data_IF_781078848080
#
_entry.id   IF_781078848080
#
_cell.length_a   1.000
_cell.length_b   1.000
_cell.length_c   1.000
_cell.angle_alpha   90.00
_cell.angle_beta   90.00
_cell.angle_gamma   90.00
#
_symmetry.space_group_name_H-M   'P 1'
#
loop_
_entity.id
_entity.type
_entity.pdbx_description
1 polymer ?
#
# COMPACT_ATOMS: atom_id res chain seq x y z
N UNK A 1 -13.42 -17.57 7.53
CA UNK A 1 -12.40 -18.32 6.78
C UNK A 1 -12.23 -17.66 5.51
N UNK A 2 -12.26 -16.60 4.97
CA UNK A 2 -11.70 -16.54 3.33
C UNK A 2 -10.27 -17.04 3.08
N UNK A 3 -9.74 -18.52 3.67
CA UNK A 3 -8.68 -18.37 3.07
C UNK A 3 -8.90 -18.99 1.51
N UNK A 4 -8.13 -18.09 0.12
CA UNK A 4 -7.88 -18.68 -0.88
C UNK A 4 -9.01 -18.38 -2.15
N UNK A 5 -8.97 -16.84 -2.69
CA UNK A 5 -9.07 -16.77 -4.00
C UNK A 5 -8.06 -16.71 -4.74
N UNK A 6 -7.12 -16.44 -4.76
CA UNK A 6 -5.80 -16.21 -5.65
C UNK A 6 -4.31 -17.28 -5.16
N UNK A 7 -4.04 -18.40 -5.47
CA UNK A 7 -2.67 -18.50 -5.72
C UNK A 7 -1.87 -17.29 -5.68
N UNK A 8 -0.38 -17.64 -5.15
CA UNK A 8 0.53 -16.53 -5.63
C UNK A 8 0.68 -16.61 -7.22
N UNK A 9 0.67 -17.02 -7.93
CA UNK A 9 0.82 -17.01 -9.34
C UNK A 9 -0.67 -16.09 -9.66
N UNK A 10 -1.64 -16.82 -9.42
CA UNK A 10 -2.59 -16.02 -9.77
C UNK A 10 -2.92 -14.47 -9.62
N UNK A 11 -2.36 -14.28 -8.71
CA UNK A 11 -2.41 -13.16 -8.18
C UNK A 11 -1.11 -12.16 -9.16
N UNK A 12 -0.07 -12.32 -8.98
CA UNK A 12 0.94 -12.26 -10.01
C UNK A 12 0.29 -11.77 -11.25
N UNK A 13 -0.03 -12.67 -12.00
CA UNK A 13 -0.48 -13.08 -13.26
C UNK A 13 -1.49 -11.27 -13.24
N UNK A 14 -2.90 -11.25 -12.17
CA UNK A 14 -3.82 -10.48 -12.14
C UNK A 14 -3.00 -8.68 -11.94
N UNK A 15 -1.90 -8.96 -11.15
CA UNK A 15 -1.29 -7.74 -10.75
C UNK A 15 -0.41 -7.27 -12.10
N UNK A 16 0.06 -7.94 -12.75
CA UNK A 16 0.93 -7.42 -14.09
C UNK A 16 -0.28 -7.07 -15.33
N UNK A 17 -1.14 -7.73 -15.29
CA UNK A 17 -2.47 -7.65 -16.43
C UNK A 17 -2.69 -6.98 -15.74
N UNK A 18 -3.08 -5.96 -14.58
CA UNK A 18 -3.92 -4.87 -13.95
C UNK A 18 -3.85 -3.72 -14.96
N UNK A 19 -4.63 -3.01 -15.03
CA UNK A 19 -4.75 -2.29 -16.18
C UNK A 19 -4.59 -0.77 -15.94
N UNK A 20 -3.36 -0.60 -14.94
CA UNK A 20 -3.10 0.76 -13.99
C UNK A 20 -3.22 2.01 -14.84
N UNK A 21 -2.90 1.92 -16.05
CA UNK A 21 -2.42 3.18 -16.62
C UNK A 21 -3.80 3.68 -17.93
N UNK A 22 -5.07 2.80 -18.54
CA UNK A 22 -6.07 2.94 -18.83
C UNK A 22 -7.06 3.80 -17.54
N UNK A 23 -6.79 3.23 -16.52
CA UNK A 23 -7.28 3.47 -14.82
C UNK A 23 -7.11 4.29 -14.48
N UNK A 24 -5.50 4.91 -14.78
CA UNK A 24 -5.29 6.30 -14.27
C UNK A 24 -5.82 7.24 -15.39
N UNK A 25 -5.92 7.39 -16.69
CA UNK A 25 -6.34 8.40 -17.96
C UNK A 25 -7.72 8.19 -17.61
N UNK A 26 -8.97 7.34 -16.95
CA UNK A 26 -10.28 7.24 -16.64
C UNK A 26 -10.26 8.40 -15.79
N UNK A 27 -9.32 7.82 -14.24
CA UNK A 27 -9.39 9.40 -13.34
C UNK A 27 -9.19 10.19 -13.92
N UNK A 28 -7.95 10.71 -14.48
CA UNK A 28 -7.66 12.22 -15.01
C UNK A 28 -8.59 12.71 -15.59
N UNK A 29 -9.39 11.85 -16.79
CA UNK A 29 -10.95 12.84 -17.50
C UNK A 29 -12.14 12.58 -16.96
N UNK A 30 -11.95 12.62 -15.87
CA UNK A 30 -13.39 12.42 -14.72
C UNK A 30 -13.91 13.59 -14.12
N UNK A 31 -14.87 14.06 -13.70
CA UNK A 31 -15.14 15.39 -13.56
C UNK A 31 -15.27 15.75 -12.20
N UNK A 32 -14.93 16.93 -11.63
CA UNK A 32 -14.86 17.03 -10.42
C UNK A 32 -15.47 16.43 -9.56
N UNK A 33 -16.93 16.46 -9.38
CA UNK A 33 -18.12 15.73 -8.44
C UNK A 33 -17.71 14.13 -8.59
N UNK A 34 -17.12 13.51 -8.84
CA UNK A 34 -16.68 12.28 -8.91
C UNK A 34 -15.32 12.17 -7.53
N UNK A 35 -15.50 11.68 -6.41
CA UNK A 35 -14.61 11.10 -5.83
C UNK A 35 -13.39 10.42 -6.92
N UNK A 36 -11.97 11.17 -6.99
CA UNK A 36 -11.23 10.49 -7.45
C UNK A 36 -10.23 9.77 -6.45
N UNK A 37 -10.02 8.85 -6.08
CA UNK A 37 -9.00 7.98 -5.51
C UNK A 37 -7.85 7.76 -6.41
N UNK A 38 -6.58 7.68 -6.15
CA UNK A 38 -6.02 6.76 -7.27
C UNK A 38 -6.21 5.45 -7.79
N UNK A 39 -6.47 4.66 -8.82
CA UNK A 39 -6.60 3.28 -9.11
C UNK A 39 -5.15 2.79 -8.07
N UNK A 40 -5.73 1.74 -7.24
CA UNK A 40 -5.07 1.27 -6.56
C UNK A 40 -5.58 -0.70 -6.28
N UNK A 41 -4.61 -1.54 -6.39
CA UNK A 41 -5.13 -2.81 -5.39
C UNK A 41 -4.71 -2.65 -3.85
N UNK A 42 -5.52 -3.56 -3.27
CA UNK A 42 -5.13 -3.49 -1.78
C UNK A 42 -5.40 -5.12 -1.26
N UNK A 43 -4.38 -5.97 -0.23
CA UNK A 43 -4.60 -6.95 0.04
C UNK A 43 -4.28 -7.20 1.41
N UNK A 44 -5.50 -7.10 2.29
CA UNK A 44 -5.41 -7.05 3.78
C UNK A 44 -5.71 -8.75 4.20
N UNK A 45 -5.26 -8.86 5.87
CA UNK A 45 -5.47 -10.15 5.75
C UNK A 45 -6.94 -9.84 7.14
N UNK A 46 -7.24 -10.94 7.50
CA UNK A 46 -7.99 -10.80 8.73
C UNK A 46 -7.81 -10.43 9.99
N UNK A 47 -6.78 -9.79 10.43
CA UNK A 47 -6.25 -8.50 10.93
C UNK A 47 -6.05 -7.06 10.87
N UNK A 48 -6.31 -6.93 9.54
CA UNK A 48 -6.27 -5.72 8.68
C UNK A 48 -4.95 -5.09 8.19
N UNK A 49 -4.07 -6.15 8.63
CA UNK A 49 -2.67 -5.98 8.21
C UNK A 49 -2.70 -5.92 6.75
N UNK A 50 -1.98 -4.82 6.04
CA UNK A 50 -1.87 -4.99 4.46
C UNK A 50 -1.01 -4.46 3.42
N UNK A 51 -0.79 -4.46 2.45
CA UNK A 51 -0.52 -3.71 1.59
C UNK A 51 -1.12 -2.96 0.58
N UNK A 52 -0.90 -2.64 0.51
CA UNK A 52 -1.49 -1.49 -1.01
C UNK A 52 -0.72 -0.32 -1.77
N UNK A 53 -1.09 -0.49 -3.21
CA UNK A 53 -0.27 -0.19 -4.30
C UNK A 53 -0.76 0.71 -4.95
N UNK A 54 -0.55 1.96 -5.45
CA UNK A 54 -1.34 2.94 -6.40
C UNK A 54 -0.65 3.61 -7.17
N UNK A 55 -0.78 3.82 -8.29
CA UNK A 55 -0.95 4.37 -9.44
C UNK A 55 -0.83 6.02 -9.36
N UNK A 56 -0.09 6.69 -9.24
CA UNK A 56 -0.38 8.44 -9.19
C UNK A 56 0.66 9.27 -9.81
N UNK A 57 0.12 10.15 -10.63
CA UNK A 57 0.14 11.55 -11.20
C UNK A 57 -0.18 11.66 -12.34
N UNK A 58 0.74 11.73 -13.52
CA UNK A 58 -0.08 12.06 -14.72
C UNK A 58 0.46 11.14 -16.07
N UNK A 59 -0.24 10.87 -16.99
CA UNK A 59 0.08 10.29 -17.91
C UNK A 59 1.64 9.84 -18.62
N UNK A 60 1.80 11.06 -18.33
CA UNK A 60 3.48 11.20 -18.62
C UNK A 60 4.65 11.14 -17.94
N UNK A 61 4.17 11.42 -16.54
CA UNK A 61 5.00 11.50 -15.37
C UNK A 61 4.07 10.78 -13.98
N UNK A 62 4.39 9.25 -14.13
CA UNK A 62 3.56 8.72 -12.97
C UNK A 62 4.36 7.61 -12.19
N UNK A 63 3.96 7.89 -10.94
CA UNK A 63 4.77 6.98 -10.15
C UNK A 63 4.02 6.07 -9.40
N UNK A 64 4.50 5.32 -8.60
CA UNK A 64 3.56 4.18 -7.91
C UNK A 64 4.05 4.13 -5.88
N UNK A 65 2.31 4.40 -5.41
CA UNK A 65 3.12 4.37 -3.78
C UNK A 65 2.51 3.11 -3.42
N UNK A 66 3.65 3.03 -2.45
CA UNK A 66 3.54 1.39 -1.43
C UNK A 66 2.87 1.89 0.07
N UNK A 67 1.77 1.43 0.31
CA UNK A 67 1.13 1.52 1.73
C UNK A 67 1.43 0.29 2.28
N UNK A 68 2.37 0.35 3.44
CA UNK A 68 1.97 -1.19 4.14
C UNK A 68 1.41 -0.68 5.80
N UNK A 69 0.24 -0.97 6.15
CA UNK A 69 -0.48 -1.17 7.14
C UNK A 69 -0.48 -2.35 8.06
N UNK A 70 0.15 -1.72 9.25
CA UNK A 70 0.51 -2.83 10.36
C UNK A 70 -0.25 -1.82 11.95
N UNK A 71 -0.01 -3.04 12.82
CA UNK A 71 0.20 -2.24 14.29
C UNK A 71 1.93 -2.05 14.33
N UNK A 72 1.71 -1.08 15.02
CA UNK A 72 3.12 -0.75 15.16
C UNK A 72 3.32 0.54 16.64
N UNK A 73 4.43 0.14 17.55
CA UNK A 73 4.78 1.30 18.32
C UNK A 73 5.85 2.17 18.60
N UNK A 74 4.68 3.63 18.50
CA UNK A 74 5.58 4.98 18.01
C UNK A 74 6.32 5.57 19.62
N UNK A 75 7.38 5.95 19.40
CA UNK A 75 7.10 7.43 20.25
C UNK A 75 6.66 8.32 20.13
N UNK A 76 5.88 9.21 20.75
CA UNK A 76 5.04 10.15 20.68
C UNK A 76 5.55 11.38 22.42
N UNK A 77 5.76 12.47 21.53
CA UNK A 77 5.84 13.71 22.63
C UNK A 77 4.77 14.24 23.24
N UNK A 78 5.24 14.33 24.64
CA UNK A 78 3.98 15.59 24.97
C UNK A 78 4.72 16.13 25.64
N UNK A 79 3.67 17.75 26.50
CA UNK A 79 4.99 18.74 26.73
C UNK A 79 5.74 18.97 25.97
N UNK A 80 5.77 19.89 25.25
CA UNK A 80 6.74 20.60 24.04
C UNK A 80 8.10 19.40 23.99
N UNK A 81 7.44 18.01 23.91
CA UNK A 81 8.83 17.49 23.86
C UNK A 81 9.70 16.85 25.06
N UNK A 82 9.03 17.17 26.30
CA UNK A 82 9.44 17.04 27.45
C UNK A 82 9.30 15.28 28.08
N UNK A 83 8.51 14.75 27.31
CA UNK A 83 7.98 13.49 27.88
C UNK A 83 7.71 12.50 26.42
N UNK A 84 8.83 11.60 26.62
CA UNK A 84 8.62 10.65 25.53
C UNK A 84 7.80 9.33 26.25
N UNK A 85 6.61 9.10 25.15
CA UNK A 85 6.30 7.62 25.88
C UNK A 85 5.66 6.63 24.48
N UNK A 86 5.42 5.28 25.02
CA UNK A 86 5.34 4.49 23.84
C UNK A 86 3.64 4.60 23.74
N UNK A 87 3.62 4.56 21.83
CA UNK A 87 1.84 4.82 21.72
C UNK A 87 1.79 3.84 21.02
N UNK A 88 1.05 2.75 21.37
CA UNK A 88 0.42 1.57 20.28
C UNK A 88 -0.33 1.60 19.48
N UNK A 89 0.04 1.91 17.98
CA UNK A 89 -0.99 2.50 17.07
C UNK A 89 -1.25 1.14 15.99
N UNK A 90 -2.44 0.83 16.35
CA UNK A 90 -3.39 -0.19 15.79
C UNK A 90 -3.17 -0.51 14.37
N UNK A 91 -3.30 1.03 13.88
CA UNK A 91 -3.90 1.31 12.31
C UNK A 91 -2.78 1.90 11.51
N UNK A 92 -1.81 1.71 12.59
CA UNK A 92 -0.32 2.29 11.02
C UNK A 92 -0.64 1.80 10.21
N UNK A 93 0.30 3.38 9.09
CA UNK A 93 0.19 2.81 7.85
C UNK A 93 1.01 3.83 7.38
N UNK A 94 2.60 2.81 6.91
CA UNK A 94 3.53 3.98 6.07
C UNK A 94 3.13 4.16 4.45
N UNK A 95 3.09 5.13 4.21
CA UNK A 95 3.04 5.69 2.66
C UNK A 95 3.91 6.67 2.37
N UNK A 96 5.01 5.15 1.32
CA UNK A 96 6.27 5.35 0.84
C UNK A 96 5.83 5.72 -0.92
N UNK A 97 6.28 7.17 -1.40
CA UNK A 97 6.11 7.53 -2.82
C UNK A 97 7.65 7.03 -3.37
N UNK A 98 7.31 7.19 -5.04
CA UNK A 98 8.52 7.42 -5.74
C UNK A 98 8.95 5.61 -6.24
N UNK A 99 7.92 5.15 -5.52
CA UNK A 99 8.09 3.45 -6.54
C UNK A 99 7.38 3.28 -7.86
N UNK A 100 8.48 1.95 -7.99
CA UNK A 100 7.96 1.15 -9.20
C UNK A 100 6.90 0.40 -9.38
N UNK A 101 6.36 -0.30 -10.31
CA UNK A 101 5.10 -1.07 -10.50
C UNK A 101 6.06 -2.37 -9.79
N UNK A 102 7.09 -2.57 -9.99
CA UNK A 102 8.01 -3.38 -9.39
C UNK A 102 8.46 -3.65 -8.08
N UNK A 103 8.50 -2.87 -7.24
CA UNK A 103 8.22 -2.85 -5.97
C UNK A 103 7.08 -2.57 -5.18
N UNK A 104 5.71 -2.38 -5.68
CA UNK A 104 4.20 -2.86 -5.43
C UNK A 104 3.97 -4.10 -5.65
N UNK A 105 4.56 -4.73 -6.76
CA UNK A 105 4.48 -6.20 -6.93
C UNK A 105 5.60 -7.03 -5.52
N UNK A 106 6.71 -6.85 -5.37
CA UNK A 106 7.68 -7.43 -4.31
C UNK A 106 6.60 -6.98 -3.22
N UNK A 107 6.63 -5.59 -2.89
CA UNK A 107 5.85 -5.63 -1.30
C UNK A 107 4.86 -6.89 -1.40
N UNK A 108 3.93 -6.96 -2.44
CA UNK A 108 2.75 -7.91 -2.08
C UNK A 108 3.27 -9.54 -2.01
N UNK A 109 4.41 -9.73 -2.89
CA UNK A 109 5.17 -10.89 -2.57
C UNK A 109 4.89 -11.37 -0.80
N UNK A 110 5.97 -10.20 -0.67
CA UNK A 110 6.65 -10.48 0.93
C UNK A 110 5.38 -10.45 1.94
N UNK A 111 4.43 -9.81 1.69
CA UNK A 111 2.52 -9.73 2.43
C UNK A 111 2.46 -11.09 2.77
N UNK A 112 2.16 -11.86 1.66
CA UNK A 112 1.81 -12.71 1.14
C UNK A 112 2.56 -14.54 1.63
N UNK A 113 3.87 -13.99 1.32
CA UNK A 113 5.04 -15.03 2.02
C UNK A 113 5.17 -14.92 3.39
N UNK A 114 4.13 -13.86 4.62
CA UNK A 114 4.84 -13.66 5.41
C UNK A 114 5.61 -12.86 6.22
N UNK A 115 6.50 -12.46 4.98
CA UNK A 115 8.07 -12.17 5.44
C UNK A 115 7.86 -10.54 5.83
N UNK A 116 7.15 -10.14 7.04
CA UNK A 116 6.90 -9.02 7.52
C UNK A 116 8.27 -8.42 8.18
N UNK A 117 9.41 -9.15 8.09
CA UNK A 117 10.09 -8.74 8.28
C UNK A 117 11.09 -7.68 7.30
N UNK A 118 11.85 -8.07 6.05
CA UNK A 118 11.95 -7.50 5.07
C UNK A 118 10.70 -6.20 4.55
N UNK A 119 9.54 -6.43 4.40
CA UNK A 119 8.36 -5.51 4.66
C UNK A 119 8.48 -4.43 5.27
N UNK A 120 8.83 -4.48 6.58
CA UNK A 120 9.26 -3.62 7.61
C UNK A 120 10.71 -2.60 7.62
N UNK A 121 11.46 -3.40 6.96
CA UNK A 121 12.61 -2.86 6.51
C UNK A 121 12.39 -2.10 5.32
N UNK A 122 11.77 -2.28 4.46
CA UNK A 122 11.59 -1.28 2.80
C UNK A 122 10.76 -0.13 3.01
N UNK A 123 9.54 -0.89 3.92
CA UNK A 123 8.26 -0.36 3.62
C UNK A 123 7.70 0.47 4.95
N UNK A 124 8.28 0.31 6.07
CA UNK A 124 8.06 0.33 8.01
C UNK A 124 7.78 2.00 7.99
#
# INVERSE_FOLDING_TARGET
MNEQLLTKEEFIEKYENFQWLELLKLQLSANKNQIHCSPSLNVEDDKGDGVSVSIVGDLNEYEFYVCYKRPTTRKRTKWFGLVEYDYYDKDFCSVIPEQTKEDGLKAFILFYERNLKELEEKWG
#
